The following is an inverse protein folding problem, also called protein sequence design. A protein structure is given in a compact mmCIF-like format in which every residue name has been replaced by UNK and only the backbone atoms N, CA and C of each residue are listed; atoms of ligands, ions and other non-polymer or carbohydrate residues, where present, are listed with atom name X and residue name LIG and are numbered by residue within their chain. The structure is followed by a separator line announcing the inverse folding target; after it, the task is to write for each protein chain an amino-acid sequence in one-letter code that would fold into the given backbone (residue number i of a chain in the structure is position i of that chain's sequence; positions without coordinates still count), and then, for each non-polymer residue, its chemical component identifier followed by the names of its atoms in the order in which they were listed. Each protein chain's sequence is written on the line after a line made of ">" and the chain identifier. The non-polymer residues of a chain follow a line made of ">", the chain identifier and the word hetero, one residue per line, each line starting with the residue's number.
data_IF_074460691070
#
_entry.id   IF_074460691070
#
_cell.length_a   1.000
_cell.length_b   1.000
_cell.length_c   1.000
_cell.angle_alpha   90.00
_cell.angle_beta   90.00
_cell.angle_gamma   90.00
#
_symmetry.space_group_name_H-M   'P 1'
#
loop_
_entity.id
_entity.type
_entity.pdbx_description
1 polymer ?
#
# COMPACT_ATOMS: atom_id res chain seq x y z
N UNK A 1 -31.74 29.15 -3.32
CA UNK A 1 -30.39 29.35 -3.77
C UNK A 1 -29.62 27.77 -4.24
N UNK A 2 -29.31 27.78 -5.16
CA UNK A 2 -29.06 26.10 -5.65
C UNK A 2 -27.38 26.25 -4.54
N UNK A 3 -27.84 24.80 -3.50
CA UNK A 3 -26.23 24.68 -3.04
C UNK A 3 -25.34 24.18 -3.96
N UNK A 4 -23.75 24.97 -3.88
CA UNK A 4 -22.74 24.71 -4.71
C UNK A 4 -22.43 23.80 -3.91
N UNK A 5 -23.04 22.59 -4.35
CA UNK A 5 -22.33 21.11 -4.71
C UNK A 5 -20.86 20.94 -4.55
N UNK A 6 -20.15 21.54 -4.16
CA UNK A 6 -18.41 21.08 -4.16
C UNK A 6 -18.27 19.34 -4.43
N UNK A 7 -17.73 19.94 -5.99
CA UNK A 7 -17.76 18.38 -6.58
C UNK A 7 -15.98 17.66 -5.67
N UNK A 8 -16.69 17.23 -4.35
CA UNK A 8 -16.10 16.61 -3.54
C UNK A 8 -15.10 15.58 -4.53
N UNK A 9 -13.79 15.67 -4.10
CA UNK A 9 -12.72 15.79 -5.44
C UNK A 9 -12.98 13.59 -4.27
N UNK A 10 -13.26 12.60 -4.92
CA UNK A 10 -13.36 11.40 -5.00
C UNK A 10 -12.09 11.05 -5.04
N UNK A 11 -11.45 10.84 -4.00
CA UNK A 11 -9.93 10.53 -4.28
C UNK A 11 -10.16 8.77 -4.31
N UNK A 12 -9.43 8.27 -5.50
CA UNK A 12 -9.30 7.08 -5.55
C UNK A 12 -8.03 6.42 -4.74
N UNK A 13 -8.86 6.02 -3.53
CA UNK A 13 -7.51 6.07 -2.52
C UNK A 13 -7.68 4.59 -1.94
N UNK A 14 -6.15 3.90 -1.35
CA UNK A 14 -6.37 3.03 -0.89
C UNK A 14 -4.78 2.73 -0.03
N UNK A 15 -5.61 3.03 1.51
CA UNK A 15 -4.24 2.65 2.48
C UNK A 15 -3.27 1.39 2.58
N UNK A 16 -2.24 0.66 2.27
CA UNK A 16 -2.18 -0.66 2.50
C UNK A 16 -0.74 -0.40 3.57
N UNK A 17 -0.87 -1.44 4.92
CA UNK A 17 -0.41 -1.60 5.48
C UNK A 17 0.73 -3.36 5.68
N UNK A 18 2.03 -2.56 5.50
CA UNK A 18 3.01 -3.44 5.65
C UNK A 18 3.68 -3.73 6.57
N UNK A 19 4.94 -4.61 6.90
CA UNK A 19 5.85 -4.50 7.85
C UNK A 19 7.13 -3.61 7.81
N UNK A 20 7.58 -2.43 8.60
CA UNK A 20 8.39 -1.77 8.16
C UNK A 20 9.85 -2.52 8.26
N UNK A 21 10.55 -2.09 6.99
CA UNK A 21 12.07 -2.17 7.60
C UNK A 21 13.03 -1.80 7.84
N UNK A 22 13.40 -1.09 9.38
CA UNK A 22 14.28 0.05 9.53
C UNK A 22 16.07 -0.76 10.02
N UNK A 23 16.76 -0.21 9.11
CA UNK A 23 17.71 -0.40 8.84
C UNK A 23 18.41 -2.31 9.01
N UNK A 24 17.29 -2.57 7.88
CA UNK A 24 17.53 -4.30 7.41
C UNK A 24 16.96 -5.21 8.16
N UNK A 25 16.00 -4.21 9.26
CA UNK A 25 15.62 -5.60 10.25
C UNK A 25 14.23 -5.16 10.02
N UNK A 26 13.36 -6.24 9.57
CA UNK A 26 11.88 -6.31 9.19
C UNK A 26 11.13 -6.48 10.54
N UNK A 27 10.69 -5.30 11.46
CA UNK A 27 9.68 -5.14 12.45
C UNK A 27 8.23 -4.93 11.45
N UNK A 28 7.20 -6.33 11.65
CA UNK A 28 6.19 -6.47 11.45
C UNK A 28 5.85 -7.66 11.95
N UNK A 29 4.25 -7.45 12.24
CA UNK A 29 3.47 -9.03 13.20
C UNK A 29 3.77 -9.85 12.17
N UNK A 30 3.84 -10.04 10.68
CA UNK A 30 3.27 -10.82 9.84
C UNK A 30 3.73 -12.38 9.85
N UNK A 31 2.94 -13.10 10.56
CA UNK A 31 3.72 -14.93 10.72
C UNK A 31 4.68 -15.08 9.55
N UNK A 32 4.47 -14.67 8.00
CA UNK A 32 5.00 -15.19 7.50
C UNK A 32 6.43 -14.73 7.29
N UNK A 33 7.08 -13.66 7.51
CA UNK A 33 8.45 -12.92 7.37
C UNK A 33 8.90 -13.93 8.71
N UNK A 34 8.44 -14.31 9.85
CA UNK A 34 9.34 -15.06 10.79
C UNK A 34 9.54 -16.29 10.05
N UNK A 35 8.50 -17.11 9.43
CA UNK A 35 8.91 -18.48 8.39
C UNK A 35 9.75 -18.51 7.45
N UNK A 36 9.97 -17.10 6.87
CA UNK A 36 10.38 -17.56 5.52
C UNK A 36 11.85 -16.54 5.27
N UNK A 37 12.28 -15.53 5.88
CA UNK A 37 13.11 -14.64 6.04
C UNK A 37 13.37 -13.54 4.65
N UNK A 38 12.82 -13.88 3.90
CA UNK A 38 12.19 -12.71 2.90
C UNK A 38 10.46 -12.32 2.83
N UNK A 39 10.37 -10.87 2.82
CA UNK A 39 9.10 -10.55 2.74
C UNK A 39 9.39 -9.49 1.19
N UNK A 40 8.10 -9.76 0.57
CA UNK A 40 8.10 -9.23 -0.60
C UNK A 40 7.87 -7.61 -0.40
N UNK A 41 7.28 -7.50 0.81
CA UNK A 41 7.22 -5.90 1.02
C UNK A 41 8.30 -5.26 0.89
N UNK A 42 9.70 -5.74 0.93
CA UNK A 42 10.63 -5.01 1.08
C UNK A 42 11.30 -4.17 0.17
N UNK A 43 10.73 -4.60 -1.06
CA UNK A 43 10.74 -4.37 -2.67
C UNK A 43 10.32 -3.44 -3.00
N UNK A 44 9.01 -2.97 -2.30
CA UNK A 44 8.29 -2.03 -2.72
C UNK A 44 8.50 -0.76 -3.14
N UNK A 45 9.58 -0.15 -2.82
CA UNK A 45 10.31 1.19 -2.73
C UNK A 45 11.62 0.85 -3.64
N UNK A 46 11.84 -0.36 -3.72
CA UNK A 46 13.08 -0.68 -5.03
C UNK A 46 12.48 -0.57 -6.39
N UNK A 47 12.81 0.49 -7.73
CA UNK A 47 12.29 0.23 -8.63
C UNK A 47 13.22 -0.99 -9.49
N UNK A 48 12.82 -1.42 -10.77
CA UNK A 48 13.02 -2.01 -11.54
C UNK A 48 12.73 -1.60 -12.64
N UNK A 49 13.46 -1.89 -14.26
CA UNK A 49 12.89 -1.81 -15.46
C UNK A 49 12.19 -3.02 -15.40
N UNK A 50 10.99 -3.09 -15.74
CA UNK A 50 9.84 -3.79 -16.45
C UNK A 50 9.01 -3.65 -17.38
N UNK A 51 8.93 -4.51 -18.67
CA UNK A 51 8.57 -4.30 -19.95
C UNK A 51 9.06 -2.57 -20.03
N UNK A 52 9.95 -2.60 -20.13
CA UNK A 52 10.53 -1.12 -20.86
C UNK A 52 10.64 -0.41 -19.97
N UNK A 53 10.11 0.00 -19.02
CA UNK A 53 9.93 1.13 -17.95
C UNK A 53 10.17 0.79 -16.44
N UNK A 54 10.45 2.01 -16.09
CA UNK A 54 11.21 1.74 -14.94
C UNK A 54 9.97 1.79 -13.74
N UNK A 55 9.28 1.04 -12.53
CA UNK A 55 8.37 1.14 -12.50
C UNK A 55 8.72 0.56 -10.94
N UNK A 56 7.90 1.20 -9.73
CA UNK A 56 7.72 -0.09 -8.82
C UNK A 56 6.73 -0.98 -8.56
N UNK A 57 6.87 -2.06 -8.21
CA UNK A 57 6.44 -3.45 -8.01
C UNK A 57 5.66 -3.51 -6.22
N UNK A 58 4.41 -2.89 -5.94
CA UNK A 58 4.20 -2.71 -4.82
C UNK A 58 3.87 -4.34 -4.37
N UNK A 59 3.75 -4.95 -3.14
CA UNK A 59 3.00 -5.67 -2.47
C UNK A 59 2.66 -5.53 -1.21
N UNK A 60 1.36 -5.83 -0.98
CA UNK A 60 1.00 -5.86 0.41
C UNK A 60 0.06 -7.42 0.51
N UNK A 61 -0.24 -8.28 1.57
CA UNK A 61 -0.67 -9.19 1.70
C UNK A 61 -2.13 -9.21 2.33
N UNK A 62 -3.21 -9.38 1.02
CA UNK A 62 -4.70 -9.33 1.46
C UNK A 62 -5.11 -9.97 2.50
N UNK A 63 -4.58 -10.88 2.94
CA UNK A 63 -4.85 -11.67 3.81
C UNK A 63 -5.34 -13.40 3.41
N UNK A 64 -5.64 -14.14 4.15
CA UNK A 64 -6.18 -15.50 4.03
C UNK A 64 -7.78 -15.65 4.41
N UNK A 65 -8.47 -16.39 3.72
CA UNK A 65 -10.09 -17.16 4.58
C UNK A 65 -9.71 -18.13 5.87
N UNK A 66 -10.59 -18.31 6.26
CA UNK A 66 -10.20 -19.42 7.92
C UNK A 66 -9.47 -20.50 7.15
N UNK A 67 -8.26 -20.82 7.86
CA UNK A 67 -7.60 -21.42 7.64
C UNK A 67 -5.96 -20.75 7.60
N UNK A 68 -5.88 -19.98 7.48
CA UNK A 68 -4.89 -19.29 7.35
C UNK A 68 -4.08 -19.35 5.94
N UNK A 69 -2.43 -18.94 6.17
CA UNK A 69 -2.01 -19.65 5.20
C UNK A 69 -1.49 -21.10 4.17
N UNK A 70 -1.59 -21.67 5.25
CA UNK A 70 -1.78 -23.35 5.19
C UNK A 70 -3.02 -23.96 4.66
N UNK A 71 -4.41 -23.38 5.02
CA UNK A 71 -5.64 -24.16 4.66
C UNK A 71 -6.21 -22.96 3.86
N UNK A 72 -6.36 -21.95 4.01
CA UNK A 72 -7.26 -20.74 3.67
C UNK A 72 -6.98 -20.35 2.15
N UNK A 73 -7.56 -19.76 1.45
CA UNK A 73 -7.60 -19.16 0.25
C UNK A 73 -7.40 -17.55 0.51
N UNK A 74 -5.90 -17.37 -0.66
CA UNK A 74 -5.98 -15.64 -0.89
C UNK A 74 -7.25 -15.09 -0.74
N UNK A 75 -6.98 -14.20 0.43
CA UNK A 75 -8.15 -12.74 -0.69
C UNK A 75 -8.19 -12.00 -1.38
N UNK A 76 -8.66 -11.28 -2.22
CA UNK A 76 -8.82 -10.52 -2.87
C UNK A 76 -8.76 -9.01 -2.54
N UNK A 77 -8.32 -7.94 -3.21
CA UNK A 77 -8.21 -6.74 -3.20
C UNK A 77 -9.60 -6.56 -3.12
N UNK A 78 -10.67 -6.07 -3.03
CA UNK A 78 -11.83 -5.33 -3.23
C UNK A 78 -11.96 -4.11 -4.14
N UNK A 79 -11.33 -4.44 -4.96
CA UNK A 79 -11.23 -2.64 -6.12
C UNK A 79 -12.41 -1.95 -6.06
N UNK A 80 -13.17 -2.43 -6.07
CA UNK A 80 -15.00 -2.22 -6.07
C UNK A 80 -15.11 -1.32 -4.76
N UNK A 81 -14.51 -1.66 -3.90
CA UNK A 81 -14.44 -0.13 -2.20
C UNK A 81 -13.58 0.77 -3.14
N UNK A 82 -12.71 0.74 -3.83
CA UNK A 82 -12.21 2.39 -4.16
C UNK A 82 -12.74 2.63 -4.71
N UNK A 83 -13.65 2.61 -6.13
CA UNK A 83 -14.53 2.93 -7.18
C UNK A 83 -15.72 1.75 -7.80
N UNK A 84 -16.78 1.90 -7.38
CA UNK A 84 -18.29 1.11 -7.97
C UNK A 84 -17.63 0.62 -9.62
N UNK A 85 -17.18 1.58 -10.22
CA UNK A 85 -17.06 1.43 -11.79
C UNK A 85 -15.88 0.36 -11.98
N UNK A 86 -14.61 -0.41 -10.44
CA UNK A 86 -14.30 -1.50 -10.97
C UNK A 86 -14.68 -2.65 -10.32
N UNK A 87 -16.13 -2.62 -10.19
CA UNK A 87 -16.75 -4.12 -9.77
C UNK A 87 -16.23 -5.43 -10.71
N UNK A 88 -16.36 -5.02 -11.84
CA UNK A 88 -16.03 -6.45 -12.80
C UNK A 88 -14.78 -6.24 -13.62
N UNK A 89 -13.82 -5.97 -12.97
CA UNK A 89 -12.12 -5.32 -13.54
C UNK A 89 -11.42 -6.28 -12.77
N UNK A 90 -10.40 -6.80 -13.72
CA UNK A 90 -9.42 -7.31 -12.47
C UNK A 90 -8.54 -6.65 -12.15
N UNK A 91 -8.29 -5.18 -12.51
CA UNK A 91 -7.64 -3.98 -11.62
C UNK A 91 -8.44 -2.68 -11.48
N UNK A 92 -7.51 -1.77 -10.70
CA UNK A 92 -8.43 -0.70 -10.77
C UNK A 92 -6.63 0.10 -11.10
N UNK A 93 -7.13 1.12 -12.06
CA UNK A 93 -6.30 2.31 -12.50
C UNK A 93 -6.36 3.40 -11.60
N UNK A 94 -5.45 4.68 -11.87
CA UNK A 94 -5.46 5.82 -11.46
C UNK A 94 -5.93 5.93 -10.17
N UNK A 95 -5.54 5.21 -9.47
CA UNK A 95 -5.15 4.89 -7.57
C UNK A 95 -4.40 5.14 -6.72
N UNK A 96 -4.59 6.13 -5.41
CA UNK A 96 -3.41 6.51 -5.00
C UNK A 96 -3.02 5.26 -3.77
N UNK A 97 -2.30 4.57 -4.09
CA UNK A 97 -1.75 3.16 -2.84
C UNK A 97 -0.70 4.54 -1.55
N UNK A 98 -1.44 4.39 -0.56
CA UNK A 98 -0.66 4.82 0.49
C UNK A 98 -0.09 3.79 1.32
N UNK A 99 1.27 3.76 1.29
CA UNK A 99 1.86 2.86 2.23
C UNK A 99 2.30 2.74 3.54
N UNK A 100 1.68 2.37 4.54
CA UNK A 100 1.45 2.60 6.02
C UNK A 100 2.46 1.23 7.06
N UNK A 101 2.94 1.52 8.03
CA UNK A 101 3.26 1.00 8.88
C UNK A 101 3.40 0.91 10.28
N UNK A 102 3.84 0.24 10.84
CA UNK A 102 3.60 0.28 12.22
C UNK A 102 5.72 0.25 12.56
N UNK A 103 5.41 1.58 13.41
CA UNK A 103 6.80 2.57 13.53
C UNK A 103 6.65 1.70 15.02
N UNK A 104 8.51 1.37 15.67
CA UNK A 104 8.56 1.13 16.65
C UNK A 104 8.05 2.20 17.32
N UNK A 105 8.07 2.42 19.24
CA UNK A 105 7.66 3.98 19.60
C UNK A 105 6.67 5.27 18.77
N UNK A 106 6.20 5.20 17.76
CA UNK A 106 5.88 5.49 17.48
C UNK A 106 4.47 5.35 16.64
N UNK A 107 3.93 4.45 16.44
CA UNK A 107 2.92 3.92 15.95
C UNK A 107 2.51 3.69 14.64
N UNK A 108 1.37 4.13 14.17
CA UNK A 108 1.43 3.56 12.17
C UNK A 108 1.27 4.64 11.81
N UNK A 109 2.04 4.82 10.92
CA UNK A 109 2.40 6.16 9.89
C UNK A 109 2.72 5.57 8.52
N UNK A 110 2.54 6.46 7.50
CA UNK A 110 2.82 6.75 6.36
C UNK A 110 4.09 6.71 6.10
N UNK A 111 4.67 5.66 5.48
CA UNK A 111 5.86 5.17 4.67
C UNK A 111 6.25 5.77 3.36
N UNK A 112 5.28 5.87 2.74
CA UNK A 112 5.20 6.41 1.48
C UNK A 112 4.15 6.35 0.47
N UNK A 113 4.10 6.21 -0.78
CA UNK A 113 3.12 6.06 -1.57
C UNK A 113 3.21 5.99 -2.76
N UNK A 114 2.38 4.93 -3.80
CA UNK A 114 2.50 5.41 -5.45
C UNK A 114 0.98 6.24 -5.61
N UNK A 115 1.48 7.13 -6.76
CA UNK A 115 0.06 7.81 -7.35
C UNK A 115 -0.23 7.17 -8.92
N UNK A 116 -1.02 7.71 -9.20
CA UNK A 116 -1.50 6.63 -10.41
C UNK A 116 -1.27 5.41 -10.88
N UNK A 117 -1.43 4.07 -9.75
CA UNK A 117 -0.87 3.13 -9.67
C UNK A 117 -2.20 2.51 -10.75
N UNK A 118 -1.83 0.76 -11.01
CA UNK A 118 -2.95 0.24 -10.77
C UNK A 118 -2.84 -0.91 -9.62
N UNK A 119 -3.90 -1.23 -9.60
CA UNK A 119 -4.22 -2.30 -8.56
C UNK A 119 -4.72 -3.43 -8.70
N UNK A 120 -3.71 -4.67 -8.65
CA UNK A 120 -5.26 -5.81 -8.91
C UNK A 120 -5.69 -6.67 -8.13
N UNK A 121 -6.76 -7.04 -8.56
CA UNK A 121 -7.68 -7.43 -7.30
C UNK A 121 -6.65 -8.79 -6.44
N UNK A 122 -5.71 -9.84 -7.04
CA UNK A 122 -4.96 -10.70 -7.29
C UNK A 122 -3.77 -10.32 -7.17
N UNK A 123 -2.69 -11.25 -6.55
CA UNK A 123 -1.32 -10.94 -6.77
C UNK A 123 -0.63 -11.22 -8.01
N UNK A 124 -0.22 -10.39 -9.02
CA UNK A 124 0.55 -11.25 -10.35
C UNK A 124 1.87 -11.71 -9.81
N UNK A 125 2.61 -13.13 -10.67
CA UNK A 125 3.68 -13.19 -10.28
C UNK A 125 4.31 -13.18 -11.53
N UNK A 126 5.71 -12.95 -10.76
CA UNK A 126 7.02 -12.70 -12.43
C UNK A 126 7.84 -14.17 -11.51
N UNK A 127 8.45 -15.35 -12.91
CA UNK A 127 8.58 -16.00 -12.12
C UNK A 127 9.83 -16.14 -11.64
N UNK A 128 10.56 -16.90 -10.65
CA UNK A 128 12.25 -16.92 -9.82
C UNK A 128 13.45 -16.74 -11.03
N UNK A 129 14.01 -15.44 -11.28
CA UNK A 129 15.19 -15.56 -11.73
C UNK A 129 15.24 -14.12 -13.11
N UNK A 130 13.39 -13.81 -12.89
CA UNK A 130 13.37 -12.72 -14.20
C UNK A 130 13.90 -11.78 -13.67
N UNK A 131 13.39 -11.07 -12.45
CA UNK A 131 14.27 -9.94 -11.41
C UNK A 131 15.37 -10.47 -11.25
N UNK A 132 16.51 -10.12 -11.26
CA UNK A 132 17.96 -10.52 -10.62
C UNK A 132 17.77 -10.25 -9.12
N UNK A 133 18.14 -11.03 -7.90
CA UNK A 133 18.17 -10.89 -6.43
C UNK A 133 17.03 -10.37 -5.92
N UNK A 134 15.92 -10.85 -6.58
CA UNK A 134 14.22 -11.09 -6.05
C UNK A 134 13.67 -12.21 -6.48
N UNK A 135 12.25 -12.24 -5.13
CA UNK A 135 11.43 -13.48 -5.54
C UNK A 135 11.79 -14.75 -4.45
N UNK A 136 10.62 -15.38 -4.63
CA UNK A 136 11.29 -16.63 -3.59
C UNK A 136 11.64 -17.61 -4.77
N UNK A 137 12.14 -18.83 -4.62
CA UNK A 137 11.96 -20.05 -5.82
C UNK A 137 11.11 -20.42 -5.84
N UNK A 138 10.36 -20.67 -5.01
CA UNK A 138 8.97 -21.64 -5.30
C UNK A 138 7.58 -20.43 -5.71
N UNK A 139 7.65 -19.06 -5.10
CA UNK A 139 6.86 -18.57 -5.32
C UNK A 139 6.68 -17.29 -6.08
N UNK A 140 8.19 -17.32 -6.75
CA UNK A 140 8.28 -15.96 -7.13
C UNK A 140 8.47 -14.70 -6.76
N UNK A 141 8.42 -13.37 -7.55
CA UNK A 141 8.34 -12.61 -7.84
C UNK A 141 6.65 -11.94 -6.99
N UNK A 142 5.98 -11.53 -6.53
CA UNK A 142 4.47 -11.18 -6.38
C UNK A 142 4.49 -10.05 -6.28
N UNK A 143 3.52 -9.12 -6.93
CA UNK A 143 2.98 -7.61 -7.00
C UNK A 143 1.50 -7.83 -7.04
N UNK A 144 1.29 -6.66 -6.46
CA UNK A 144 -0.78 -6.35 -6.31
C UNK A 144 -0.63 -4.69 -6.65
N UNK A 145 -0.03 -4.00 -6.63
CA UNK A 145 0.33 -2.68 -7.03
C UNK A 145 1.23 -2.60 -8.07
N UNK A 146 1.21 -1.80 -9.32
CA UNK A 146 2.51 -1.05 -10.25
C UNK A 146 2.34 0.08 -10.38
N UNK A 147 3.34 0.78 -10.38
CA UNK A 147 3.35 2.09 -10.79
C UNK A 147 4.49 2.44 -11.27
N UNK A 148 4.66 3.61 -12.10
CA UNK A 148 5.91 4.20 -12.87
C UNK A 148 6.75 4.79 -11.40
N UNK A 149 8.16 4.55 -11.72
CA UNK A 149 8.80 4.97 -10.51
C UNK A 149 8.75 6.60 -10.38
N UNK A 150 8.48 7.49 -11.09
CA UNK A 150 8.34 8.93 -10.95
C UNK A 150 7.06 9.25 -9.90
N UNK A 151 6.33 8.44 -9.70
CA UNK A 151 4.82 8.86 -8.72
C UNK A 151 4.66 8.01 -8.01
N UNK A 152 5.92 7.57 -7.50
CA UNK A 152 6.51 6.60 -6.17
C UNK A 152 7.61 7.23 -5.28
N UNK A 153 6.78 7.88 -4.07
CA UNK A 153 7.37 8.04 -2.95
C UNK A 153 8.20 7.29 -1.51
N UNK A 154 8.78 6.94 -1.36
CA UNK A 154 9.50 6.76 0.00
C UNK A 154 9.97 7.43 0.95
N UNK A 155 9.41 7.82 1.79
CA UNK A 155 9.71 8.96 3.06
C UNK A 155 10.51 8.26 3.27
N UNK A 156 11.74 9.42 3.83
CA UNK A 156 12.99 9.32 4.95
C UNK A 156 12.46 9.09 6.28
N UNK A 157 12.95 8.38 7.40
CA UNK A 157 12.86 7.81 8.58
C UNK A 157 12.33 9.55 9.32
N UNK A 158 12.98 10.84 9.10
CA UNK A 158 12.90 11.75 9.51
C UNK A 158 11.79 12.60 9.17
N UNK A 159 10.95 12.04 8.29
CA UNK A 159 9.29 12.45 7.66
C UNK A 159 8.85 11.11 8.55
N UNK A 160 9.03 10.23 8.24
CA UNK A 160 7.88 9.07 9.18
C UNK A 160 7.31 9.17 10.27
N UNK A 161 8.01 10.05 10.76
CA UNK A 161 8.17 10.01 12.48
C UNK A 161 7.19 11.16 12.92
N UNK A 162 7.01 12.27 12.16
CA UNK A 162 6.29 13.49 12.38
C UNK A 162 4.80 13.05 12.10
N UNK A 163 4.27 13.09 13.29
CA UNK A 163 2.99 13.27 13.40
C UNK A 163 2.20 13.65 12.26
N UNK A 164 2.07 14.41 11.70
CA UNK A 164 1.62 14.67 10.49
C UNK A 164 1.40 13.60 9.30
N UNK A 165 2.30 12.56 9.53
CA UNK A 165 2.25 11.51 8.69
C UNK A 165 1.38 10.76 9.30
N UNK A 166 0.84 10.39 10.45
CA UNK A 166 -0.13 9.25 11.05
C UNK A 166 -1.08 8.48 10.14
N UNK A 167 -1.11 6.94 10.29
CA UNK A 167 -2.21 6.53 10.02
C UNK A 167 -3.13 6.07 11.06
N UNK A 168 -4.26 6.54 10.85
CA UNK A 168 -5.48 5.98 11.44
C UNK A 168 -5.64 4.68 11.82
N UNK A 169 -6.02 4.19 13.11
CA UNK A 169 -6.24 3.25 13.26
C UNK A 169 -7.71 3.11 14.22
N UNK A 170 -8.58 2.19 13.39
CA UNK A 170 -10.58 2.14 13.77
C UNK A 170 -10.85 2.39 15.29
N UNK A 171 -9.75 1.84 16.16
CA UNK A 171 -10.25 1.12 17.99
C UNK A 171 -10.15 2.99 18.57
N UNK A 172 -9.31 3.65 17.67
CA UNK A 172 -9.06 4.97 18.48
C UNK A 172 -9.82 6.18 17.84
N UNK A 173 -9.72 6.21 16.66
CA UNK A 173 -10.45 6.97 15.73
C UNK A 173 -11.66 7.11 15.42
N UNK A 174 -12.08 5.79 15.33
CA UNK A 174 -13.24 5.77 14.81
C UNK A 174 -13.26 5.43 12.75
N UNK A 175 -12.19 5.54 12.85
CA UNK A 175 -11.75 5.30 10.81
C UNK A 175 -10.29 5.31 10.78
N UNK A 176 -10.15 4.41 9.88
CA UNK A 176 -8.63 3.53 9.64
C UNK A 176 -8.56 2.51 9.81
N UNK A 177 -7.23 1.37 9.57
CA UNK A 177 -7.15 0.51 9.95
C UNK A 177 -7.92 -0.42 11.18
N UNK A 178 -8.79 -1.34 10.55
CA UNK A 178 -8.94 -2.43 11.22
C UNK A 178 -8.42 -3.57 11.76
N UNK A 179 -8.63 -4.90 11.50
CA UNK A 179 -8.25 -5.82 11.32
C UNK A 179 -7.12 -6.19 10.21
N UNK A 180 -7.79 -5.94 8.79
CA UNK A 180 -7.07 -5.91 7.81
C UNK A 180 -6.27 -5.12 7.17
N UNK A 181 -5.10 -5.60 6.75
CA UNK A 181 -4.06 -4.97 6.08
C UNK A 181 -4.55 -3.74 5.02
N UNK A 182 -5.51 -3.93 4.61
CA UNK A 182 -6.35 -2.50 3.91
C UNK A 182 -7.46 -1.70 4.43
N UNK A 183 -7.44 -0.20 3.89
CA UNK A 183 -8.43 0.67 4.50
C UNK A 183 -8.54 1.07 3.13
N UNK A 184 -9.68 1.35 3.01
CA UNK A 184 -10.46 1.99 2.02
C UNK A 184 -11.10 3.50 1.65
N UNK A 185 -10.88 3.32 3.22
CA UNK A 185 -11.68 5.20 3.82
C UNK A 185 -12.79 5.25 3.10
N UNK A 186 -13.80 4.66 2.78
CA UNK A 186 -14.96 5.09 2.71
C UNK A 186 -15.95 5.94 4.17
N UNK A 187 -15.54 5.57 5.12
CA UNK A 187 -16.10 5.90 6.39
C UNK A 187 -16.38 7.95 6.09
N UNK A 188 -17.46 8.48 6.53
CA UNK A 188 -17.24 10.13 6.25
C UNK A 188 -16.71 10.61 7.38
N UNK A 189 -16.26 10.14 8.44
CA UNK A 189 -15.40 10.46 9.12
C UNK A 189 -13.79 10.24 9.15
N UNK A 190 -13.63 9.76 8.19
CA UNK A 190 -12.30 9.92 7.40
C UNK A 190 -12.04 11.16 6.56
N UNK A 191 -13.08 11.44 5.70
CA UNK A 191 -13.06 12.42 4.56
C UNK A 191 -12.13 13.70 5.11
N UNK A 192 -12.23 14.67 6.31
CA UNK A 192 -11.18 15.00 6.07
C UNK A 192 -9.67 15.10 6.64
N UNK A 193 -9.39 13.74 7.12
CA UNK A 193 -8.23 13.32 6.77
C UNK A 193 -7.62 12.93 5.53
N UNK A 194 -8.39 11.80 4.95
CA UNK A 194 -8.20 11.74 3.53
C UNK A 194 -8.10 12.86 2.84
N UNK A 195 -8.45 14.20 2.89
CA UNK A 195 -8.09 15.36 2.26
C UNK A 195 -6.77 15.76 2.56
N UNK A 196 -6.61 16.02 3.73
CA UNK A 196 -5.43 16.79 4.48
C UNK A 196 -4.08 15.88 3.74
N UNK A 197 -4.07 14.31 4.36
CA UNK A 197 -3.35 13.64 3.62
C UNK A 197 -3.01 13.46 2.33
N UNK A 198 -3.94 13.37 1.44
CA UNK A 198 -3.77 13.53 0.15
C UNK A 198 -3.32 15.02 -0.52
N UNK A 199 -3.70 15.94 0.45
CA UNK A 199 -3.17 17.39 0.10
C UNK A 199 -1.60 17.87 0.20
N UNK A 200 -1.31 16.64 1.59
CA UNK A 200 0.19 16.48 1.81
C UNK A 200 1.23 15.94 0.75
N UNK A 201 0.50 14.83 0.34
CA UNK A 201 1.34 13.78 -0.58
C UNK A 201 1.12 14.50 -1.92
N UNK A 202 0.45 15.45 -2.16
CA UNK A 202 0.44 15.98 -3.80
C UNK A 202 1.64 17.27 -3.75
N UNK A 203 1.49 17.71 -2.38
CA UNK A 203 2.40 18.59 -2.13
C UNK A 203 3.71 18.45 -1.68
N UNK A 204 3.91 17.22 -1.86
CA UNK A 204 5.45 16.65 -1.04
C UNK A 204 6.47 17.20 -2.19
N UNK A 205 7.38 17.81 -1.82
CA UNK A 205 8.67 18.00 -2.30
C UNK A 205 10.18 17.90 -1.45
N UNK A 206 9.71 16.55 -0.40
CA UNK A 206 10.87 16.03 -0.11
C UNK A 206 11.51 15.49 -0.62
N UNK A 207 12.89 14.81 0.04
CA UNK A 207 13.74 13.51 -0.35
C UNK A 207 12.69 11.92 -0.33
N UNK A 208 13.38 11.36 -1.76
CA UNK A 208 12.23 10.53 -2.17
C UNK A 208 13.59 9.32 -2.02
N UNK A 209 13.56 7.92 -1.03
CA UNK A 209 14.18 7.33 -1.02
C UNK A 209 13.72 6.10 -1.68
N UNK A 210 13.19 6.27 -3.37
CA UNK A 210 12.51 4.94 -3.88
C UNK A 210 14.11 4.95 -4.56
N UNK A 211 14.80 3.68 -4.71
CA UNK A 211 15.65 3.13 -5.56
C UNK A 211 15.71 2.79 -6.70
#
# INVERSE_FOLDING_TARGET
>A
MPVNESLLIKHRVLFANVSYNLNGQQQGQFRYVIKTGDAMEKYNFDSIVYNGNEVCLGFFEAGFTKGGYEHGQQRQVHIERIDSSFRNLKSASGVTVIWCALIPSIGSSVIGWYKNAEVFRLPNKIPYGEIPGRGDANAGYLYNVISSKQNCVALPYSEIIKSEWFAPRQKYYGFGFGQSNMWYAKEKKSENYVESIMNKISNYSGENLVR
#
